data_IF_224616673416
#
_entry.id   IF_224616673416
#
_cell.length_a   1.000
_cell.length_b   1.000
_cell.length_c   1.000
_cell.angle_alpha   90.00
_cell.angle_beta   90.00
_cell.angle_gamma   90.00
#
_symmetry.space_group_name_H-M   'P 1'
#
loop_
_entity.id
_entity.type
_entity.pdbx_description
1 polymer ?
#
# COMPACT_ATOMS: atom_id res chain seq x y z
N UNK A 1 -2.73 -0.18 -17.32
CA UNK A 1 -1.76 0.83 -16.84
C UNK A 1 -0.33 0.91 -18.05
N UNK A 2 -0.10 1.93 -18.12
CA UNK A 2 1.23 2.48 -18.86
C UNK A 2 2.47 2.84 -18.66
N UNK A 3 3.69 1.77 -19.12
CA UNK A 3 4.68 1.79 -18.13
C UNK A 3 5.70 1.98 -19.92
N UNK A 4 6.21 2.89 -20.03
CA UNK A 4 7.43 3.48 -21.07
C UNK A 4 6.40 3.56 -22.11
N UNK A 5 5.08 3.76 -22.64
CA UNK A 5 4.49 3.06 -23.95
C UNK A 5 3.54 1.37 -24.04
N UNK A 6 3.84 1.14 -23.23
CA UNK A 6 3.39 -0.41 -23.07
C UNK A 6 2.33 0.05 -22.12
N UNK A 7 1.48 -0.63 -22.56
CA UNK A 7 -0.36 -1.20 -21.96
C UNK A 7 0.04 -2.45 -20.99
N UNK A 8 0.60 -2.42 -19.86
CA UNK A 8 0.54 -3.75 -18.63
C UNK A 8 -0.69 -4.18 -18.19
N UNK A 9 -1.04 -5.00 -18.32
CA UNK A 9 -2.72 -5.42 -17.37
C UNK A 9 -2.09 -6.41 -16.44
N UNK A 10 -2.54 -5.76 -15.48
CA UNK A 10 -2.05 -6.43 -13.73
C UNK A 10 -2.98 -7.24 -13.73
N UNK A 11 -3.06 -8.56 -13.88
CA UNK A 11 -4.13 -9.74 -13.72
C UNK A 11 -4.05 -9.55 -11.93
N UNK A 12 -5.54 -9.71 -11.87
CA UNK A 12 -6.26 -10.20 -10.42
C UNK A 12 -4.88 -10.85 -9.59
N UNK A 13 -4.54 -10.87 -8.92
CA UNK A 13 -3.90 -11.38 -8.06
C UNK A 13 -4.61 -11.68 -6.67
N UNK A 14 -4.45 -12.76 -5.94
CA UNK A 14 -5.16 -13.34 -4.65
C UNK A 14 -4.39 -12.38 -3.39
N UNK A 15 -4.78 -12.01 -2.59
CA UNK A 15 -3.90 -11.25 -1.33
C UNK A 15 -2.73 -12.05 -0.84
N UNK A 16 -2.84 -13.50 -0.85
CA UNK A 16 -1.59 -13.70 -0.47
C UNK A 16 -0.34 -13.39 -1.08
N UNK A 17 -0.58 -13.30 -2.68
CA UNK A 17 0.97 -12.76 -3.23
C UNK A 17 0.86 -11.51 -2.92
N UNK A 18 -0.36 -10.87 -2.51
CA UNK A 18 0.07 -9.09 -2.30
C UNK A 18 1.07 -9.04 -0.89
N UNK A 19 0.75 -10.14 -0.07
CA UNK A 19 1.36 -9.87 1.01
C UNK A 19 3.00 -10.17 0.93
N UNK A 20 3.14 -11.35 0.65
CA UNK A 20 4.32 -11.73 0.05
C UNK A 20 5.37 -10.50 -0.32
N UNK A 21 4.77 -10.05 -1.80
CA UNK A 21 5.71 -9.18 -2.16
C UNK A 21 6.22 -7.76 -0.87
N UNK A 22 4.77 -7.57 -0.37
CA UNK A 22 5.28 -6.43 0.15
C UNK A 22 6.83 -6.77 1.29
N UNK A 23 6.47 -7.75 1.59
CA UNK A 23 8.02 -8.17 2.46
C UNK A 23 9.30 -7.83 1.77
N UNK A 24 9.27 -7.89 0.62
CA UNK A 24 10.69 -7.43 -0.37
C UNK A 24 10.71 -5.88 -1.10
N UNK A 25 9.48 -5.59 -1.21
CA UNK A 25 8.78 -4.28 -1.46
C UNK A 25 9.17 -3.93 -3.12
N UNK A 26 9.05 -5.22 -3.48
CA UNK A 26 9.47 -5.59 -5.09
C UNK A 26 7.99 -6.05 -5.97
N UNK A 27 7.10 -5.16 -5.97
CA UNK A 27 5.83 -5.59 -7.04
C UNK A 27 6.11 -5.56 -8.01
N UNK A 28 7.53 -5.91 -8.86
CA UNK A 28 8.03 -6.23 -10.02
C UNK A 28 7.73 -7.64 -9.78
N UNK A 29 7.68 -8.20 -8.77
CA UNK A 29 7.29 -9.99 -8.64
C UNK A 29 6.31 -10.61 -8.95
N UNK A 30 5.12 -9.34 -8.85
CA UNK A 30 3.82 -9.97 -9.71
C UNK A 30 3.95 -10.20 -11.35
N UNK A 31 4.94 -9.76 -11.96
CA UNK A 31 5.11 -9.93 -13.46
C UNK A 31 5.96 -11.21 -13.99
N UNK A 32 5.49 -11.78 -14.61
CA UNK A 32 6.08 -12.46 -14.81
C UNK A 32 8.15 -12.39 -15.30
N UNK A 33 8.54 -13.32 -15.85
CA UNK A 33 9.95 -13.35 -15.66
C UNK A 33 10.70 -12.49 -17.01
N UNK A 34 9.45 -12.31 -18.08
CA UNK A 34 10.04 -11.80 -19.33
C UNK A 34 9.74 -10.99 -19.12
N UNK A 35 8.94 -10.21 -18.52
CA UNK A 35 8.24 -8.80 -18.23
C UNK A 35 9.01 -8.15 -16.91
N UNK A 36 9.36 -8.82 -16.13
CA UNK A 36 10.87 -8.32 -14.87
C UNK A 36 11.71 -8.29 -15.34
N UNK A 37 12.26 -9.15 -16.41
CA UNK A 37 13.72 -9.16 -17.37
C UNK A 37 13.61 -8.16 -18.06
N UNK A 38 12.56 -7.74 -18.92
CA UNK A 38 12.33 -6.58 -20.10
C UNK A 38 12.31 -5.50 -19.10
N UNK A 39 11.76 -5.15 -17.77
CA UNK A 39 12.06 -3.89 -17.48
C UNK A 39 13.55 -3.34 -16.73
N UNK A 40 14.09 -4.34 -16.19
CA UNK A 40 15.35 -4.62 -15.66
C UNK A 40 16.02 -4.37 -16.96
N UNK A 41 16.33 -4.71 -18.14
CA UNK A 41 16.93 -4.30 -18.94
C UNK A 41 16.60 -2.53 -19.56
N UNK A 42 15.20 -2.23 -19.85
CA UNK A 42 14.74 -0.97 -19.80
C UNK A 42 15.83 0.06 -19.19
N UNK A 43 15.92 -0.40 -18.00
CA UNK A 43 16.56 0.49 -16.74
C UNK A 43 18.13 0.42 -17.00
N UNK A 44 18.80 -0.56 -17.11
CA UNK A 44 20.22 -0.74 -17.30
C UNK A 44 20.48 0.22 -18.77
N UNK A 45 19.43 -0.33 -19.62
CA UNK A 45 19.79 0.28 -21.33
C UNK A 45 19.67 1.63 -21.29
N UNK A 46 19.44 2.62 -19.62
CA UNK A 46 19.20 3.73 -20.16
C UNK A 46 17.28 4.20 -20.60
N UNK A 47 17.10 3.42 -20.86
CA UNK A 47 15.71 3.62 -21.99
C UNK A 47 14.52 3.29 -20.75
N UNK A 48 14.05 3.62 -19.41
CA UNK A 48 13.66 3.38 -18.73
C UNK A 48 14.27 4.41 -17.46
N UNK A 49 13.83 5.32 -16.78
CA UNK A 49 14.15 5.92 -14.92
C UNK A 49 13.84 5.15 -14.29
N UNK A 50 14.56 4.84 -13.26
CA UNK A 50 14.52 4.23 -11.95
C UNK A 50 13.00 4.78 -11.51
N UNK A 51 12.80 6.09 -10.81
CA UNK A 51 11.91 6.76 -10.33
C UNK A 51 10.22 6.35 -10.95
N UNK A 52 10.68 6.78 -12.44
CA UNK A 52 9.39 6.04 -13.30
C UNK A 52 8.76 4.88 -13.37
N UNK A 53 9.59 3.85 -12.91
CA UNK A 53 9.20 2.26 -12.34
C UNK A 53 9.22 2.56 -10.76
N UNK A 54 9.31 3.06 -10.13
CA UNK A 54 8.92 3.42 -8.58
C UNK A 54 7.87 3.95 -8.88
N UNK A 55 7.58 5.08 -9.13
CA UNK A 55 5.87 5.75 -9.50
C UNK A 55 5.19 4.80 -10.42
N UNK A 56 5.22 3.89 -11.18
CA UNK A 56 4.57 2.99 -11.87
C UNK A 56 3.86 1.90 -11.03
N UNK A 57 4.97 1.51 -9.84
CA UNK A 57 4.71 0.47 -9.12
C UNK A 57 3.48 0.82 -7.81
N UNK A 58 3.95 2.12 -7.29
CA UNK A 58 2.78 3.50 -6.45
C UNK A 58 1.70 3.20 -7.05
N UNK A 59 1.90 3.68 -8.11
CA UNK A 59 0.16 3.36 -8.75
C UNK A 59 -0.80 2.34 -9.16
N UNK A 60 0.20 1.12 -9.10
CA UNK A 60 -0.19 -0.10 -9.30
C UNK A 60 -0.53 -0.18 -7.99
N UNK A 61 0.08 0.01 -6.59
CA UNK A 61 -0.89 -0.70 -5.26
C UNK A 61 -1.88 0.33 -5.04
N UNK A 62 -2.12 1.17 -5.23
CA UNK A 62 -3.01 2.49 -5.58
C UNK A 62 -4.31 1.49 -5.75
N UNK A 63 -4.26 1.20 -7.31
CA UNK A 63 -5.33 0.93 -8.26
C UNK A 63 -5.60 -0.08 -7.74
N UNK A 64 -5.10 -1.62 -6.99
CA UNK A 64 -5.34 -2.82 -6.62
C UNK A 64 -5.87 -3.07 -5.10
N UNK A 65 -5.73 -1.87 -4.72
CA UNK A 65 -5.97 -1.78 -2.69
C UNK A 65 -7.09 -0.55 -2.75
N UNK A 66 -7.43 0.75 -3.81
CA UNK A 66 -8.59 1.26 -3.48
C UNK A 66 -8.15 2.76 -2.84
N UNK A 67 -6.37 2.41 -2.45
CA UNK A 67 -6.57 3.44 -1.60
C UNK A 67 -4.62 3.83 -1.88
N UNK A 68 -4.79 5.40 -1.38
CA UNK A 68 -3.28 6.06 -1.73
C UNK A 68 -2.09 4.56 -1.22
N UNK A 69 -1.15 4.91 -1.69
CA UNK A 69 -0.53 3.46 -1.95
C UNK A 69 0.41 3.15 -1.33
N UNK A 70 0.46 4.40 -0.06
CA UNK A 70 1.18 3.91 1.42
C UNK A 70 0.30 3.47 2.23
N UNK A 71 -0.59 4.11 1.99
CA UNK A 71 -1.90 3.22 3.10
C UNK A 71 -2.19 1.60 2.88
N UNK A 72 -2.44 1.43 1.63
CA UNK A 72 -2.16 0.17 1.20
C UNK A 72 -1.10 -0.83 1.01
N UNK A 73 0.12 -0.12 1.30
CA UNK A 73 1.25 -1.04 1.46
C UNK A 73 1.02 -0.86 3.34
N UNK A 74 0.96 0.07 3.95
CA UNK A 74 1.40 -0.11 5.45
C UNK A 74 -0.02 -1.13 6.31
N UNK A 75 -1.36 -1.70 5.48
CA UNK A 75 -2.51 -2.15 5.78
C UNK A 75 -1.79 -3.22 5.25
N UNK A 76 -1.46 -3.61 4.18
CA UNK A 76 -0.76 -4.94 3.59
C UNK A 76 0.48 -4.89 4.76
N UNK A 77 1.38 -4.37 4.94
CA UNK A 77 2.52 -4.82 6.05
C UNK A 77 2.14 -5.57 7.34
N UNK A 78 0.97 -4.98 8.00
CA UNK A 78 0.41 -5.08 9.06
C UNK A 78 -0.34 -6.57 9.29
N UNK A 79 -0.83 -6.75 8.17
CA UNK A 79 -1.87 -7.70 7.81
C UNK A 79 -0.34 -9.09 7.93
N UNK A 80 0.61 -8.92 7.97
CA UNK A 80 1.42 -10.02 8.03
C UNK A 80 1.92 -10.21 9.29
N UNK A 81 1.58 -9.48 10.33
CA UNK A 81 1.97 -9.90 11.78
C UNK A 81 1.52 -10.75 12.20
N UNK A 82 2.13 -12.11 12.63
CA UNK A 82 1.86 -13.02 13.25
C UNK A 82 0.33 -13.04 13.86
N UNK A 83 -0.01 -12.04 14.80
CA UNK A 83 -1.11 -12.19 15.33
C UNK A 83 -2.02 -11.69 14.78
N UNK A 84 -2.07 -10.48 13.45
CA UNK A 84 -2.90 -10.15 12.44
C UNK A 84 -3.21 -11.26 11.51
N UNK A 85 -2.40 -11.95 11.04
CA UNK A 85 -2.60 -13.23 10.03
C UNK A 85 -3.27 -14.28 10.87
N UNK A 86 -2.92 -14.04 12.13
CA UNK A 86 -3.83 -15.45 12.66
C UNK A 86 -5.21 -15.20 13.45
N UNK A 87 -5.42 -13.69 13.32
CA UNK A 87 -7.04 -13.34 13.07
C UNK A 87 -8.00 -13.34 12.40
N UNK A 88 -7.01 -12.89 11.20
CA UNK A 88 -7.98 -12.72 10.19
C UNK A 88 -8.27 -14.23 9.51
N UNK A 89 -7.60 -15.41 9.92
CA UNK A 89 -7.33 -16.60 9.68
C UNK A 89 -8.06 -17.34 10.30
N UNK A 90 -8.42 -17.06 11.42
CA UNK A 90 -9.20 -16.87 12.81
C UNK A 90 -10.90 -16.73 12.30
N UNK A 91 -11.12 -15.69 11.72
CA UNK A 91 -12.06 -14.89 11.30
C UNK A 91 -12.57 -15.50 9.65
N UNK A 92 -12.48 -16.69 9.20
CA UNK A 92 -12.41 -17.24 7.79
C UNK A 92 -12.37 -16.37 6.51
N UNK A 93 -11.28 -15.54 6.86
CA UNK A 93 -10.62 -14.57 5.77
C UNK A 93 -9.59 -15.23 4.84
N UNK A 94 -9.62 -15.83 4.08
CA UNK A 94 -8.58 -16.06 2.89
C UNK A 94 -7.92 -15.55 1.93
N UNK A 95 -7.06 -15.55 2.10
CA UNK A 95 -5.88 -14.96 1.64
C UNK A 95 -5.59 -15.38 0.06
N UNK A 96 -5.85 -15.93 -0.18
CA UNK A 96 -6.12 -17.11 -1.59
C UNK A 96 -7.68 -17.03 -2.48
N UNK A 97 -8.69 -16.22 -1.75
CA UNK A 97 -9.42 -16.44 -2.77
C UNK A 97 -10.21 -14.47 -2.33
N UNK A 98 -9.38 -13.33 -1.56
CA UNK A 98 -9.65 -12.05 -1.55
C UNK A 98 -8.65 -11.16 -2.00
N UNK A 99 -9.00 -10.02 -2.66
CA UNK A 99 -8.86 -9.39 -3.68
C UNK A 99 -7.82 -8.74 -2.54
N UNK A 100 -6.75 -7.79 -2.85
CA UNK A 100 -5.67 -6.64 -2.16
C UNK A 100 -6.41 -5.77 -1.32
N UNK A 101 -7.63 -5.55 -1.98
CA UNK A 101 -8.66 -4.39 -1.91
C UNK A 101 -9.71 -4.85 -0.52
N UNK A 102 -10.04 -5.99 -0.62
CA UNK A 102 -10.37 -6.82 0.50
C UNK A 102 -9.95 -7.01 1.71
N UNK A 103 -8.66 -7.84 1.18
CA UNK A 103 -7.95 -8.01 2.35
C UNK A 103 -7.32 -6.18 3.68
N UNK A 104 -7.20 -5.33 2.71
CA UNK A 104 -6.65 -3.97 3.34
C UNK A 104 -8.00 -3.84 3.75
N UNK A 105 -9.31 -4.25 3.20
CA UNK A 105 -10.36 -3.70 4.74
C UNK A 105 -10.38 -4.65 5.68
N UNK A 106 -10.36 -5.94 5.69
CA UNK A 106 -10.21 -6.57 6.53
C UNK A 106 -8.79 -6.89 7.43
N UNK A 107 -8.29 -6.05 7.36
CA UNK A 107 -7.37 -5.83 8.29
C UNK A 107 -7.78 -4.31 8.60
N UNK A 108 -8.10 -3.03 8.02
CA UNK A 108 -8.20 -2.31 8.53
C UNK A 108 -9.80 -2.40 9.18
N UNK A 109 -10.52 -3.18 9.25
CA UNK A 109 -11.62 -3.75 10.68
C UNK A 109 -11.14 -4.65 11.57
N UNK A 110 -10.51 -5.29 11.62
CA UNK A 110 -9.83 -6.11 12.38
C UNK A 110 -8.91 -4.67 13.58
N UNK A 111 -8.07 -3.85 12.68
CA UNK A 111 -7.41 -2.91 13.89
C UNK A 111 -8.46 -2.01 14.71
N UNK A 112 -9.49 -1.69 13.73
CA UNK A 112 -10.66 -0.93 14.26
C UNK A 112 -11.73 -1.31 15.24
N UNK A 113 -12.01 -2.45 15.10
CA UNK A 113 -13.03 -3.10 15.67
C UNK A 113 -13.70 -3.13 17.16
N UNK A 114 -12.68 -2.73 17.82
CA UNK A 114 -12.74 -2.65 19.23
C UNK A 114 -12.48 -0.96 19.86
N UNK A 115 -11.67 -0.18 18.94
CA UNK A 115 -11.60 1.26 18.84
C UNK A 115 -12.29 1.89 19.30
N UNK A 116 -12.82 2.70 20.03
CA UNK A 116 -13.48 3.90 20.67
C UNK A 116 -13.64 5.46 18.93
N UNK A 117 -14.58 5.86 19.17
CA UNK A 117 -14.05 6.73 17.97
C UNK A 117 -12.63 7.60 17.87
N UNK A 118 -12.17 8.15 19.19
CA UNK A 118 -10.98 8.73 19.26
C UNK A 118 -9.68 7.79 18.68
N UNK A 119 -9.76 6.61 18.97
CA UNK A 119 -8.81 5.43 18.70
C UNK A 119 -8.96 5.41 17.13
N UNK A 120 -10.40 5.21 16.50
CA UNK A 120 -10.06 5.06 15.13
C UNK A 120 -10.04 6.28 14.27
N UNK A 121 -10.11 7.65 14.95
CA UNK A 121 -9.39 8.43 13.95
C UNK A 121 -7.95 8.95 13.90
N UNK A 122 -7.19 8.24 15.63
CA UNK A 122 -6.01 8.22 15.61
C UNK A 122 -5.28 7.08 14.05
N UNK A 123 -6.48 6.07 14.30
CA UNK A 123 -5.82 5.23 13.37
C UNK A 123 -5.45 5.38 11.64
N UNK A 124 -6.91 6.30 11.18
CA UNK A 124 -7.12 6.54 9.90
C UNK A 124 -6.01 7.73 9.84
N UNK A 125 -5.73 8.77 10.73
CA UNK A 125 -4.76 9.72 10.79
C UNK A 125 -3.11 8.99 10.54
N UNK A 126 -2.81 7.63 11.27
CA UNK A 126 -1.77 7.11 11.19
C UNK A 126 -1.46 6.67 9.67
N UNK A 127 -2.77 6.13 9.47
CA UNK A 127 -2.37 5.55 7.87
C UNK A 127 -2.33 6.63 6.66
N UNK A 128 -3.15 7.93 6.85
CA UNK A 128 -2.83 8.99 5.83
C UNK A 128 -1.86 9.67 5.58
N UNK A 129 -0.86 9.67 6.53
CA UNK A 129 0.30 10.09 6.44
C UNK A 129 0.99 9.89 5.67
N UNK A 130 1.84 10.53 4.93
CA UNK A 130 2.64 9.70 3.56
C UNK A 130 3.88 9.53 4.63
N UNK A 131 4.87 8.22 4.09
CA UNK A 131 6.17 8.32 3.95
C UNK A 131 7.40 9.21 3.65
N UNK A 132 8.66 9.88 4.74
CA UNK A 132 8.89 10.23 4.52
C UNK A 132 9.69 10.67 3.45
N UNK A 133 9.89 11.65 2.49
CA UNK A 133 10.13 12.21 1.25
C UNK A 133 8.94 12.22 0.25
N UNK A 134 7.90 11.81 0.52
CA UNK A 134 6.19 12.08 -0.12
C UNK A 134 5.27 13.24 0.49
N UNK A 135 5.73 13.96 1.32
CA UNK A 135 4.85 15.04 2.13
C UNK A 135 3.95 15.83 0.89
N UNK A 136 4.62 16.04 -0.24
CA UNK A 136 4.25 16.71 -1.11
C UNK A 136 2.83 16.16 -2.18
N UNK A 137 3.06 14.87 -2.15
CA UNK A 137 1.70 14.00 -2.76
C UNK A 137 0.35 14.25 -1.69
N UNK A 138 0.23 14.57 -0.71
CA UNK A 138 -0.65 15.01 0.46
C UNK A 138 -0.95 15.71 0.24
N UNK A 139 -0.48 16.38 0.03
CA UNK A 139 -1.40 18.38 -1.11
C UNK A 139 -2.50 18.21 -2.30
N UNK A 140 -1.12 17.29 -3.30
CA UNK A 140 -2.13 17.51 -4.25
C UNK A 140 -3.59 16.72 -4.57
N UNK A 141 -3.74 15.71 -3.59
CA UNK A 141 -4.96 15.16 -3.58
C UNK A 141 -5.82 15.67 -2.86
N UNK A 142 -5.54 16.74 -1.96
CA UNK A 142 -7.47 17.44 -1.29
C UNK A 142 -7.33 17.12 -0.16
N UNK A 143 -5.97 16.64 0.77
CA UNK A 143 -6.02 16.17 2.07
C UNK A 143 -5.71 17.45 2.64
N UNK A 144 -6.37 17.68 3.75
CA UNK A 144 -5.91 18.10 5.20
C UNK A 144 -4.03 18.81 5.09
N UNK A 145 -4.13 20.13 4.99
CA UNK A 145 -2.83 20.77 5.78
C UNK A 145 -1.59 19.78 6.34
N UNK A 146 -0.09 19.08 5.69
CA UNK A 146 0.87 18.26 6.54
C UNK A 146 0.91 19.23 7.46
N UNK A 147 0.97 19.72 7.86
CA UNK A 147 1.60 20.93 8.81
C UNK A 147 0.52 20.64 10.24
N UNK A 148 -0.53 21.00 10.17
CA UNK A 148 -2.20 21.16 10.55
C UNK A 148 -2.36 19.70 11.23
N UNK A 149 -1.67 18.19 10.90
CA UNK A 149 -1.71 17.05 11.05
C UNK A 149 -1.05 16.90 11.97
N UNK A 150 0.38 17.31 11.27
CA UNK A 150 1.78 16.82 12.37
C UNK A 150 1.66 17.74 13.31
N UNK A 151 1.22 18.67 13.53
CA UNK A 151 0.95 20.05 14.76
C UNK A 151 -0.45 19.33 15.74
N UNK A 152 -1.40 18.59 15.08
CA UNK A 152 -2.41 17.89 15.93
C UNK A 152 -1.68 16.61 16.47
N UNK A 153 -0.78 16.00 15.80
CA UNK A 153 -0.59 14.57 16.36
C UNK A 153 0.63 15.09 17.84
N UNK A 154 1.37 16.46 17.51
CA UNK A 154 2.32 16.69 18.31
C UNK A 154 1.54 17.00 19.76
N UNK A 155 0.38 17.83 19.38
CA UNK A 155 -0.63 18.47 20.98
C UNK A 155 -1.05 17.02 21.44
N UNK A 156 -1.60 16.03 20.75
CA UNK A 156 -1.73 14.76 21.44
C UNK A 156 -1.06 13.81 21.94
N UNK A 157 0.11 13.77 21.46
CA UNK A 157 1.15 13.11 21.88
C UNK A 157 2.36 13.62 23.43
N UNK A 158 1.96 14.88 23.42
CA UNK A 158 2.43 15.90 24.38
C UNK A 158 1.82 15.76 25.56
N UNK A 159 0.80 15.51 25.72
CA UNK A 159 -0.47 15.77 26.97
C UNK A 159 -0.68 14.55 27.63
#
# INVERSE_FOLDING_TARGET
MEIGGRTFMLAWRPAAEWTTVQAELDVLRFLDDNDRNAIGRMVLDGTAHSDNVVGSMRRVLETVTGRRWWEGWRLLSMSTQPEALGHLTLAGVDPWQRSAYEWCAATYALYTRHADEQGRLKFDLQLSIPPRGYEDQWLTDGGDDPATVEKALAAWMGG
#
